data_IF_121792032190
#
_entry.id   IF_121792032190
#
_cell.length_a   1.000
_cell.length_b   1.000
_cell.length_c   1.000
_cell.angle_alpha   90.00
_cell.angle_beta   90.00
_cell.angle_gamma   90.00
#
_symmetry.space_group_name_H-M   'P 1'
#
loop_
_entity.id
_entity.type
_entity.pdbx_description
1 polymer ?
#
# COMPACT_ATOMS: atom_id res chain seq x y z
N UNK A 1 -8.85 3.37 -19.35
CA UNK A 1 -7.68 2.81 -18.52
C UNK A 1 -6.99 4.27 -17.99
N UNK A 2 -6.31 4.45 -16.76
CA UNK A 2 -5.33 5.53 -16.33
C UNK A 2 -4.03 4.48 -17.39
N UNK A 3 -3.39 5.28 -18.05
CA UNK A 3 -2.17 5.54 -18.34
C UNK A 3 -0.30 5.79 -17.82
N UNK A 4 -1.11 7.22 -16.83
CA UNK A 4 -0.23 8.50 -16.84
C UNK A 4 0.17 8.47 -15.39
N UNK A 5 0.42 7.31 -14.76
CA UNK A 5 0.50 6.84 -13.14
C UNK A 5 1.94 5.86 -12.77
N UNK A 6 2.32 5.81 -12.11
CA UNK A 6 3.25 4.89 -11.50
C UNK A 6 3.11 3.47 -11.93
N UNK A 7 1.78 2.94 -11.34
CA UNK A 7 1.30 1.90 -11.46
C UNK A 7 1.59 1.11 -12.49
N UNK A 8 0.98 1.69 -13.76
CA UNK A 8 1.30 1.51 -14.73
C UNK A 8 2.82 0.44 -15.48
N UNK A 9 3.32 1.80 -15.26
CA UNK A 9 4.73 1.64 -15.43
C UNK A 9 5.57 0.42 -14.24
N UNK A 10 5.00 0.14 -13.00
CA UNK A 10 5.49 -0.74 -12.29
C UNK A 10 4.96 -2.31 -12.87
N UNK A 11 3.73 -2.30 -13.47
CA UNK A 11 2.93 -2.98 -14.40
C UNK A 11 3.97 -3.62 -15.37
N UNK A 12 4.16 -3.19 -15.93
CA UNK A 12 4.92 -3.34 -17.06
C UNK A 12 6.24 -3.86 -17.19
N UNK A 13 6.99 -3.09 -15.82
CA UNK A 13 8.18 -3.45 -15.37
C UNK A 13 8.20 -4.73 -15.21
N UNK A 14 7.14 -5.29 -14.57
CA UNK A 14 7.02 -6.69 -13.72
C UNK A 14 6.46 -7.97 -14.84
N UNK A 15 5.70 -7.65 -16.02
CA UNK A 15 5.11 -8.33 -17.05
C UNK A 15 6.84 -8.77 -17.91
N UNK A 16 7.89 -7.86 -17.78
CA UNK A 16 9.22 -7.96 -18.27
C UNK A 16 10.22 -8.74 -17.45
N UNK A 17 10.33 -8.63 -15.86
CA UNK A 17 10.84 -9.03 -14.85
C UNK A 17 11.03 -10.39 -14.97
N UNK A 18 11.69 -10.83 -15.49
CA UNK A 18 12.05 -12.85 -15.40
C UNK A 18 11.94 -13.36 -13.46
N UNK A 19 12.58 -12.22 -13.02
CA UNK A 19 11.72 -13.30 -11.08
C UNK A 19 10.62 -13.36 -10.80
N UNK A 20 10.00 -12.46 -11.60
CA UNK A 20 8.06 -12.41 -11.42
C UNK A 20 7.76 -13.49 -11.92
N UNK A 21 7.01 -14.25 -10.88
CA UNK A 21 6.22 -14.99 -11.54
C UNK A 21 4.58 -15.02 -11.73
N UNK A 22 4.14 -13.90 -10.62
CA UNK A 22 2.96 -13.32 -10.64
C UNK A 22 3.07 -12.41 -10.14
N UNK A 23 2.25 -11.41 -10.47
CA UNK A 23 1.87 -10.10 -9.50
C UNK A 23 -0.02 -8.95 -9.80
N UNK A 24 -0.17 -9.35 -8.57
CA UNK A 24 -1.49 -8.40 -8.52
C UNK A 24 -0.93 -6.50 -8.25
N UNK A 25 -1.91 -5.93 -8.84
CA UNK A 25 -1.82 -4.41 -8.64
C UNK A 25 -3.21 -3.38 -8.48
N UNK A 26 -2.87 -2.58 -7.43
CA UNK A 26 -4.30 -1.92 -7.27
C UNK A 26 -4.57 -1.31 -8.23
N UNK A 27 -5.45 -0.08 -8.11
CA UNK A 27 -6.56 0.65 -9.50
C UNK A 27 -5.11 1.15 -10.45
N UNK A 28 -4.87 1.71 -11.33
CA UNK A 28 -3.67 1.96 -12.00
C UNK A 28 -3.63 3.83 -11.77
N UNK A 29 -4.53 4.07 -11.59
CA UNK A 29 -4.45 6.34 -11.30
C UNK A 29 -4.21 6.17 -9.50
N UNK A 30 -3.94 5.52 -8.61
CA UNK A 30 -2.89 5.62 -7.57
C UNK A 30 -1.56 6.27 -7.54
N UNK A 31 -2.09 7.32 -7.10
CA UNK A 31 -0.72 8.70 -7.29
C UNK A 31 0.29 8.36 -6.01
N UNK A 32 1.26 8.69 -6.36
CA UNK A 32 2.49 8.25 -5.21
C UNK A 32 2.64 9.91 -4.66
N UNK A 33 2.73 10.23 -3.75
CA UNK A 33 2.91 11.35 -2.96
C UNK A 33 3.70 11.47 -1.84
N UNK A 34 4.37 12.20 -2.28
CA UNK A 34 5.71 12.29 -1.00
C UNK A 34 6.27 12.99 -0.46
N UNK A 35 5.40 14.30 -0.88
CA UNK A 35 4.26 15.31 0.03
C UNK A 35 3.64 15.69 -0.27
N UNK A 36 2.74 16.04 0.98
CA UNK A 36 1.80 16.93 1.25
C UNK A 36 2.31 18.53 1.32
N UNK A 37 1.06 19.25 0.17
CA UNK A 37 1.32 20.66 0.72
C UNK A 37 0.43 21.13 1.68
N UNK A 38 -0.56 20.39 1.96
CA UNK A 38 -1.42 21.65 3.00
C UNK A 38 -1.99 20.28 4.19
N UNK A 39 -0.95 19.82 5.15
CA UNK A 39 -0.65 18.67 6.09
C UNK A 39 -2.11 18.99 6.89
N UNK A 40 -1.89 20.55 7.39
CA UNK A 40 -3.28 21.02 8.27
C UNK A 40 -4.55 20.88 8.28
N UNK A 41 -4.85 20.74 6.83
CA UNK A 41 -6.01 20.37 5.91
C UNK A 41 -6.54 19.31 6.69
N UNK A 42 -5.26 18.07 6.58
CA UNK A 42 -5.76 16.18 6.42
C UNK A 42 -5.78 16.40 8.55
N UNK A 43 -5.25 17.24 9.16
CA UNK A 43 -5.78 17.75 10.86
C UNK A 43 -7.01 17.92 11.16
N UNK A 44 -7.22 18.47 10.42
CA UNK A 44 -8.66 19.72 10.38
C UNK A 44 -9.46 18.71 10.62
N UNK A 45 -9.31 17.26 9.52
CA UNK A 45 -10.64 16.34 9.03
C UNK A 45 -10.65 15.53 10.14
N UNK A 46 -9.63 14.83 10.65
CA UNK A 46 -9.48 13.91 11.50
C UNK A 46 -9.59 14.90 13.03
N UNK A 47 -9.63 16.16 13.26
CA UNK A 47 -10.13 16.52 14.60
C UNK A 47 -11.95 16.20 13.92
N UNK A 48 -12.51 16.85 12.93
CA UNK A 48 -13.67 16.47 13.06
C UNK A 48 -13.97 15.38 13.19
N UNK A 49 -13.62 14.71 12.76
CA UNK A 49 -13.75 13.34 12.46
C UNK A 49 -14.13 12.79 14.21
N UNK A 50 -13.10 12.48 14.72
CA UNK A 50 -12.82 12.80 16.12
C UNK A 50 -14.16 13.76 17.09
N UNK A 51 -14.57 14.69 16.54
CA UNK A 51 -15.62 15.61 17.14
C UNK A 51 -17.53 14.85 17.02
N UNK A 52 -17.07 14.03 15.57
CA UNK A 52 -18.40 13.25 14.53
C UNK A 52 -18.31 12.03 15.89
N UNK A 53 -17.57 11.43 16.71
CA UNK A 53 -17.61 10.61 17.44
C UNK A 53 -16.30 9.55 16.72
N UNK A 54 -16.31 9.01 16.20
CA UNK A 54 -15.39 8.49 15.13
C UNK A 54 -13.79 8.29 16.11
N UNK A 55 -13.27 7.26 16.48
CA UNK A 55 -12.18 7.01 17.38
C UNK A 55 -11.67 8.52 18.62
N UNK A 56 -12.88 8.80 18.95
CA UNK A 56 -12.56 9.67 19.74
C UNK A 56 -11.38 9.98 20.79
N UNK A 57 -10.96 8.66 21.14
CA UNK A 57 -9.64 8.28 22.60
C UNK A 57 -8.65 9.00 21.69
N UNK A 58 -8.17 8.74 20.60
CA UNK A 58 -7.31 9.26 19.77
C UNK A 58 -7.07 10.56 20.54
N UNK A 59 -7.91 11.34 20.21
CA UNK A 59 -7.60 12.93 21.05
C UNK A 59 -6.83 13.06 21.99
N UNK A 60 -7.40 12.06 22.62
CA UNK A 60 -7.10 12.27 24.71
C UNK A 60 -5.81 11.67 24.84
N UNK A 61 -4.93 10.55 23.74
CA UNK A 61 -3.75 9.99 23.34
C UNK A 61 -3.22 11.13 22.91
N UNK A 62 -3.37 11.66 22.67
CA UNK A 62 -2.18 12.63 21.61
C UNK A 62 -2.76 14.37 22.20
N UNK A 63 -3.60 14.58 22.98
CA UNK A 63 -3.74 15.75 23.53
C UNK A 63 -3.79 16.72 22.14
N UNK A 64 -4.26 16.26 21.28
CA UNK A 64 -5.24 16.87 19.59
C UNK A 64 -3.63 16.93 18.75
N UNK A 65 -4.15 16.97 17.48
CA UNK A 65 -3.23 17.46 16.21
C UNK A 65 -2.98 18.56 15.83
N UNK A 66 -4.32 19.46 15.73
CA UNK A 66 -4.15 20.60 15.06
C UNK A 66 -3.04 21.63 15.34
N UNK A 67 -2.73 21.71 14.45
CA UNK A 67 -1.19 22.51 14.23
C UNK A 67 0.15 22.12 14.94
N UNK A 68 0.35 20.44 15.00
CA UNK A 68 1.48 19.66 15.35
C UNK A 68 1.87 19.29 14.85
N UNK A 69 3.29 18.50 15.18
CA UNK A 69 4.00 17.89 14.17
C UNK A 69 4.01 16.04 14.43
N UNK A 70 2.75 15.74 15.66
CA UNK A 70 2.93 14.39 15.86
C UNK A 70 2.20 12.98 14.70
N UNK A 71 2.86 12.18 14.82
CA UNK A 71 2.49 11.40 13.91
C UNK A 71 1.34 10.73 13.96
N UNK A 72 0.34 10.51 13.07
CA UNK A 72 -0.92 9.86 13.17
C UNK A 72 -0.46 8.34 12.31
N UNK A 73 -1.35 7.29 12.86
CA UNK A 73 -1.51 5.99 12.21
C UNK A 73 -2.66 5.95 11.68
N UNK A 74 -2.65 4.59 12.26
CA UNK A 74 -4.31 3.61 11.69
C UNK A 74 -5.39 3.77 12.39
N UNK A 75 -5.37 4.31 13.36
CA UNK A 75 -6.97 5.18 14.08
C UNK A 75 -7.25 6.43 14.10
N UNK A 76 -6.13 7.13 13.73
CA UNK A 76 -6.87 8.60 12.80
C UNK A 76 -7.15 8.33 11.42
N UNK A 77 -6.18 7.15 10.80
CA UNK A 77 -7.11 7.19 8.99
C UNK A 77 -8.20 6.69 9.30
N UNK A 78 -8.25 5.81 9.85
CA UNK A 78 -9.63 5.02 10.28
C UNK A 78 -10.25 5.87 10.51
N UNK A 79 -10.91 6.53 11.20
CA UNK A 79 -11.79 7.75 12.13
C UNK A 79 -11.57 8.72 10.82
N UNK A 80 -10.88 9.29 9.76
CA UNK A 80 -11.05 9.97 8.73
C UNK A 80 -12.02 9.23 7.60
N UNK A 81 -11.66 8.18 7.25
CA UNK A 81 -12.53 7.92 6.27
C UNK A 81 -13.80 7.29 6.69
N UNK A 82 -14.04 6.85 8.01
CA UNK A 82 -15.37 6.62 8.69
C UNK A 82 -16.34 7.74 8.46
N UNK A 83 -15.75 8.63 9.21
CA UNK A 83 -16.15 10.21 9.04
C UNK A 83 -16.47 10.73 7.78
N UNK A 84 -16.05 10.36 6.32
CA UNK A 84 -16.48 10.61 5.35
C UNK A 84 -17.47 9.36 4.72
N UNK A 85 -17.70 8.21 5.21
CA UNK A 85 -18.84 7.52 5.13
C UNK A 85 -17.90 6.55 3.89
N UNK A 86 -16.69 6.37 3.76
CA UNK A 86 -16.05 5.67 3.09
C UNK A 86 -15.30 4.17 4.07
N UNK A 87 -16.22 3.10 3.50
CA UNK A 87 -15.93 1.76 4.03
C UNK A 87 -14.09 1.43 4.35
N UNK A 88 -13.99 1.36 5.68
CA UNK A 88 -12.49 0.60 5.70
C UNK A 88 -12.65 -0.45 6.91
N UNK A 89 -11.44 -1.31 6.26
CA UNK A 89 -11.10 -2.39 7.57
C UNK A 89 -10.03 -2.61 7.83
N UNK A 90 -9.76 -2.69 9.07
CA UNK A 90 -8.30 -2.48 10.08
C UNK A 90 -7.28 -3.92 10.34
N UNK A 91 -6.98 -4.17 9.90
CA UNK A 91 -6.51 -5.73 10.90
C UNK A 91 -5.02 -5.30 11.07
N UNK A 92 -5.02 -5.83 12.25
CA UNK A 92 -3.79 -5.96 13.19
C UNK A 92 -3.26 -7.30 12.95
N UNK A 93 -1.93 -7.78 12.92
CA UNK A 93 -0.70 -8.78 12.82
C UNK A 93 0.33 -8.83 14.03
N UNK A 94 -0.02 -9.38 14.63
CA UNK A 94 0.87 -9.80 16.03
C UNK A 94 1.51 -10.55 16.31
N UNK A 95 2.58 -11.33 16.66
CA UNK A 95 2.40 -12.64 16.86
C UNK A 95 4.36 -13.02 17.45
N UNK A 96 4.04 -13.85 18.85
CA UNK A 96 5.74 -13.84 19.36
C UNK A 96 6.11 -14.37 18.39
N UNK A 97 6.63 -15.60 17.91
CA UNK A 97 7.00 -16.49 16.74
C UNK A 97 7.75 -14.84 15.91
N UNK A 98 8.78 -14.80 15.42
CA UNK A 98 9.38 -13.40 14.69
C UNK A 98 9.10 -14.42 13.11
N UNK A 99 8.56 -13.29 12.31
CA UNK A 99 8.19 -13.66 11.16
C UNK A 99 6.95 -13.90 10.84
N UNK A 100 6.21 -14.44 11.79
CA UNK A 100 4.73 -15.09 11.53
C UNK A 100 3.63 -13.75 11.47
N UNK A 101 3.66 -12.49 12.12
CA UNK A 101 3.24 -12.01 11.96
C UNK A 101 3.39 -11.19 10.09
N UNK A 102 4.37 -10.80 9.61
CA UNK A 102 4.38 -10.82 8.51
C UNK A 102 4.10 -11.69 7.50
N UNK A 103 4.34 -12.93 7.95
CA UNK A 103 3.48 -13.87 6.68
C UNK A 103 2.33 -14.11 6.62
N UNK A 104 1.36 -13.84 7.70
CA UNK A 104 -0.10 -13.15 7.99
C UNK A 104 -0.38 -12.31 7.44
N UNK A 105 0.20 -11.18 7.09
CA UNK A 105 0.35 -9.57 6.59
C UNK A 105 -0.19 -10.02 5.13
N UNK A 106 1.24 -10.89 4.87
CA UNK A 106 1.58 -11.12 3.43
C UNK A 106 0.34 -11.82 2.97
N UNK A 107 -0.08 -13.11 3.14
CA UNK A 107 -1.36 -13.88 3.10
C UNK A 107 -2.57 -12.79 2.85
N UNK A 108 -2.79 -11.79 3.89
CA UNK A 108 -4.09 -10.97 3.85
C UNK A 108 -4.00 -10.20 2.83
N UNK A 109 -2.57 -9.70 2.45
CA UNK A 109 -2.26 -8.93 0.93
C UNK A 109 -2.61 -9.75 0.39
N UNK A 110 -2.14 -10.96 -0.22
CA UNK A 110 -2.58 -11.79 -1.21
C UNK A 110 -4.18 -11.75 -1.83
N UNK A 111 -4.56 -11.94 -0.47
CA UNK A 111 -6.07 -12.92 -0.18
C UNK A 111 -6.98 -11.06 -0.79
N UNK A 112 -6.39 -10.13 -0.43
CA UNK A 112 -7.21 -8.58 -0.69
C UNK A 112 -7.30 -8.21 -1.87
N UNK A 113 -5.74 -8.76 -3.06
CA UNK A 113 -5.83 -8.17 -4.19
C UNK A 113 -6.63 -9.32 -5.08
N UNK A 114 -6.26 -11.17 -4.62
CA UNK A 114 -6.65 -11.34 -5.27
C UNK A 114 -8.30 -11.72 -5.55
N UNK A 115 -9.36 -11.25 -4.48
CA UNK A 115 -10.77 -10.79 -4.57
C UNK A 115 -11.06 -9.64 -5.50
N UNK A 116 -10.07 -8.82 -6.00
CA UNK A 116 -10.17 -8.05 -7.13
C UNK A 116 -10.19 -8.53 -8.40
N UNK A 117 -9.52 -9.71 -9.00
CA UNK A 117 -9.28 -10.03 -9.67
C UNK A 117 -10.45 -11.09 -10.35
N UNK A 118 -10.74 -10.94 -11.55
CA UNK A 118 -11.54 -11.26 -12.71
C UNK A 118 -10.83 -11.67 -13.73
N UNK A 119 -9.37 -12.28 -14.13
CA UNK A 119 -9.29 -12.19 -15.35
C UNK A 119 -8.39 -13.79 -15.05
N UNK A 120 -8.06 -14.43 -16.14
CA UNK A 120 -7.50 -15.52 -16.25
C UNK A 120 -6.56 -16.23 -14.90
N UNK A 121 -6.20 -16.95 -14.36
CA UNK A 121 -5.65 -17.92 -13.19
C UNK A 121 -4.13 -17.81 -13.99
N UNK A 122 -3.70 -17.93 -15.30
CA UNK A 122 -2.23 -18.34 -15.88
C UNK A 122 -1.97 -16.62 -15.88
N UNK A 123 -2.69 -15.60 -15.93
CA UNK A 123 -1.94 -14.27 -16.19
C UNK A 123 -0.99 -14.07 -15.12
N UNK A 124 -0.06 -13.53 -15.72
CA UNK A 124 1.30 -13.04 -14.71
C UNK A 124 1.13 -12.17 -14.27
N UNK A 125 0.06 -10.52 -15.30
CA UNK A 125 -0.28 -9.93 -14.58
C UNK A 125 -1.10 -9.32 -14.56
N UNK A 126 -1.96 -9.20 -13.65
CA UNK A 126 -3.66 -9.11 -12.66
C UNK A 126 -3.81 -7.72 -12.21
N UNK A 127 -4.12 -6.98 -12.76
CA UNK A 127 -4.29 -5.37 -12.27
C UNK A 127 -5.53 -5.60 -11.98
N UNK A 128 -6.18 -4.69 -10.67
CA UNK A 128 -7.44 -5.05 -10.67
C UNK A 128 -7.87 -3.47 -10.47
N UNK A 129 -9.39 -3.44 -9.57
CA UNK A 129 -10.07 -2.09 -9.82
C UNK A 129 -9.49 -1.43 -8.01
N UNK A 130 -8.78 -2.56 -7.30
CA UNK A 130 -9.34 -2.60 -6.24
C UNK A 130 -8.28 -1.40 -5.53
N UNK A 131 -8.80 -0.62 -3.94
CA UNK A 131 -8.10 0.56 -3.56
C UNK A 131 -6.33 0.17 -3.43
N UNK A 132 -5.53 1.02 -3.20
CA UNK A 132 -4.00 0.18 -2.45
C UNK A 132 -4.35 0.22 -0.70
N UNK A 133 -3.42 -0.76 -0.67
CA UNK A 133 -3.34 -0.84 0.88
C UNK A 133 -2.52 -0.01 2.08
N UNK A 134 -3.49 0.71 3.29
CA UNK A 134 -2.51 1.43 4.06
C UNK A 134 -1.84 0.25 4.61
N UNK A 135 -0.05 0.66 4.84
CA UNK A 135 0.89 -0.51 6.00
C UNK A 135 1.21 0.96 6.85
N UNK A 136 0.75 0.02 8.25
CA UNK A 136 1.51 0.53 9.39
C UNK A 136 2.22 -0.26 9.83
N UNK A 137 3.91 0.00 10.63
CA UNK A 137 3.89 -0.34 10.97
C UNK A 137 5.38 0.29 12.00
N UNK A 138 5.73 -0.09 12.97
CA UNK A 138 6.70 0.47 13.82
C UNK A 138 7.50 1.90 13.00
N UNK A 139 7.37 3.29 13.86
CA UNK A 139 7.93 3.88 13.18
C UNK A 139 7.70 4.41 11.44
N UNK A 140 7.12 3.76 10.86
CA UNK A 140 6.78 4.51 9.27
C UNK A 140 5.39 3.70 8.72
N UNK A 141 4.77 4.54 8.00
CA UNK A 141 3.86 4.47 6.90
C UNK A 141 3.82 3.94 5.65
N UNK A 142 3.49 3.05 5.33
CA UNK A 142 3.75 3.03 3.32
C UNK A 142 2.44 2.35 2.74
N UNK A 143 2.42 3.13 1.91
CA UNK A 143 0.87 2.55 1.12
C UNK A 143 1.26 1.24 0.00
N UNK A 144 1.12 0.37 0.07
CA UNK A 144 0.89 -0.97 -0.83
C UNK A 144 0.17 -0.81 -2.29
N UNK A 145 0.67 -0.88 -3.21
CA UNK A 145 0.13 -0.73 -4.60
C UNK A 145 0.34 -1.63 -5.42
N UNK A 146 0.27 -3.37 -4.67
CA UNK A 146 0.94 -4.14 -5.31
C UNK A 146 1.40 -5.62 -4.87
N UNK A 147 1.36 -6.91 -4.97
CA UNK A 147 1.63 -7.98 -4.20
C UNK A 147 2.31 -9.09 -5.80
N UNK A 148 3.68 -9.31 -5.13
CA UNK A 148 4.47 -10.17 -6.02
C UNK A 148 5.06 -11.00 -5.68
N UNK A 149 4.79 -12.40 -5.99
CA UNK A 149 5.43 -13.64 -5.82
C UNK A 149 6.23 -14.07 -7.30
N UNK A 150 7.45 -14.31 -6.91
CA UNK A 150 8.90 -14.72 -7.85
C UNK A 150 8.80 -16.21 -7.63
N UNK A 151 9.50 -16.59 -8.71
CA UNK A 151 9.77 -18.25 -9.31
C UNK A 151 10.77 -19.02 -8.25
N UNK A 152 11.52 -18.04 -7.53
CA UNK A 152 12.13 -18.59 -6.25
C UNK A 152 11.05 -18.85 -5.10
N UNK A 153 9.79 -18.85 -5.38
CA UNK A 153 9.00 -18.50 -3.77
C UNK A 153 9.12 -17.15 -3.14
N UNK A 154 9.85 -15.95 -3.20
CA UNK A 154 10.27 -14.84 -3.03
C UNK A 154 8.87 -13.93 -2.64
N UNK A 155 8.40 -13.28 -1.53
CA UNK A 155 7.38 -12.55 -1.92
C UNK A 155 7.67 -11.47 -1.43
N UNK A 156 7.32 -10.31 -2.28
CA UNK A 156 7.38 -8.91 -1.96
C UNK A 156 6.16 -8.12 -2.42
N UNK A 157 5.68 -7.13 -1.13
CA UNK A 157 4.89 -6.43 -1.46
C UNK A 157 5.26 -4.89 -2.38
N UNK A 158 4.71 -4.49 -3.24
CA UNK A 158 5.00 -2.94 -3.84
C UNK A 158 4.34 -2.14 -2.95
N UNK A 159 5.44 -1.18 -2.81
CA UNK A 159 4.89 0.19 -2.35
C UNK A 159 5.33 1.40 -2.40
N UNK A 160 4.57 2.34 -2.45
CA UNK A 160 4.38 3.75 -2.61
C UNK A 160 5.08 3.96 -1.07
N UNK A 161 6.28 5.13 -0.61
CA UNK A 161 7.19 5.37 0.20
C UNK A 161 7.47 6.59 0.64
N UNK A 162 6.10 7.21 1.00
CA UNK A 162 6.36 8.78 1.12
C UNK A 162 7.56 8.92 1.60
N UNK A 163 8.64 8.86 2.20
CA UNK A 163 9.56 8.86 2.51
C UNK A 163 11.21 9.46 1.21
N UNK A 164 10.59 8.71 0.46
CA UNK A 164 11.17 8.53 -0.79
C UNK A 164 10.85 8.93 -2.19
N UNK A 165 10.68 10.15 -2.56
CA UNK A 165 9.78 10.10 -4.49
C UNK A 165 10.78 9.02 -5.51
N UNK A 166 9.49 9.33 -6.20
CA UNK A 166 10.19 8.59 -7.28
C UNK A 166 10.74 8.66 -8.00
N UNK A 167 11.38 7.56 -8.35
CA UNK A 167 13.06 7.62 -8.95
C UNK A 167 12.59 8.67 -10.89
N UNK A 168 13.70 9.04 -10.89
CA UNK A 168 14.08 9.74 -12.03
C UNK A 168 13.84 8.88 -13.16
N UNK A 169 14.19 7.82 -13.05
CA UNK A 169 13.90 6.59 -14.46
C UNK A 169 12.61 6.08 -14.74
N UNK A 170 11.76 5.91 -13.17
CA UNK A 170 10.40 6.14 -13.36
C UNK A 170 9.53 6.78 -14.32
N UNK A 171 9.53 7.98 -13.41
CA UNK A 171 9.34 9.42 -14.08
C UNK A 171 9.58 9.34 -15.76
N UNK A 172 10.65 8.82 -16.10
CA UNK A 172 11.20 9.09 -17.76
C UNK A 172 9.83 8.20 -18.29
N UNK A 173 9.90 6.92 -17.23
CA UNK A 173 8.87 6.06 -18.11
C UNK A 173 7.27 6.03 -18.53
N UNK A 174 6.86 7.02 -17.36
CA UNK A 174 5.75 7.76 -17.60
C UNK A 174 4.71 7.83 -18.69
N UNK A 175 3.66 6.98 -19.18
CA UNK A 175 3.06 7.82 -20.33
C UNK A 175 3.88 7.45 -22.01
N UNK A 176 5.18 6.32 -22.04
CA UNK A 176 5.68 5.97 -22.85
C UNK A 176 4.91 4.72 -23.57
N UNK A 177 4.91 4.12 -24.58
CA UNK A 177 5.07 2.60 -24.91
C UNK A 177 6.43 2.05 -24.74
N UNK A 178 5.89 1.41 -24.05
CA UNK A 178 7.28 0.64 -23.28
C UNK A 178 6.99 -0.82 -24.18
N UNK A 179 7.92 -1.43 -24.68
CA UNK A 179 7.98 -2.79 -25.87
C UNK A 179 8.16 -3.72 -25.22
N UNK A 180 9.89 -3.02 -24.77
CA UNK A 180 10.23 -3.96 -24.20
C UNK A 180 11.17 -3.54 -22.96
N UNK A 181 11.24 -3.83 -21.49
CA UNK A 181 11.78 -3.54 -20.40
C UNK A 181 13.27 -3.98 -20.78
N UNK A 182 14.25 -2.75 -20.52
CA UNK A 182 15.26 -3.05 -20.42
C UNK A 182 16.03 -3.35 -19.19
N UNK A 183 16.83 -4.10 -18.54
CA UNK A 183 17.66 -4.81 -17.99
C UNK A 183 18.02 -3.31 -16.77
N UNK A 184 18.39 -2.41 -17.04
CA UNK A 184 18.20 -1.28 -16.19
C UNK A 184 16.93 -0.33 -15.85
N UNK A 185 15.99 -0.91 -16.72
CA UNK A 185 14.79 -0.28 -16.06
C UNK A 185 14.11 -1.20 -15.34
N UNK A 186 14.06 -2.49 -15.21
CA UNK A 186 13.50 -3.57 -14.44
C UNK A 186 14.00 -3.73 -12.97
N UNK A 187 15.74 -3.04 -13.21
CA UNK A 187 16.07 -2.75 -11.65
C UNK A 187 15.91 -1.52 -10.84
N UNK A 188 14.71 -1.18 -11.43
CA UNK A 188 14.27 0.22 -10.91
C UNK A 188 12.88 -0.36 -10.07
N UNK A 189 12.56 -1.75 -9.76
CA UNK A 189 11.37 -2.27 -9.33
C UNK A 189 12.04 -2.41 -7.77
N UNK A 190 12.85 -2.64 -7.54
CA UNK A 190 13.67 -2.38 -6.43
C UNK A 190 13.43 -1.73 -5.60
N UNK A 191 13.46 -0.10 -5.64
CA UNK A 191 12.94 0.83 -5.15
C UNK A 191 11.70 0.92 -4.23
N UNK A 192 10.63 -0.51 -5.48
CA UNK A 192 8.93 -0.39 -4.94
C UNK A 192 9.22 -1.79 -3.95
N UNK A 193 9.92 -2.37 -4.18
CA UNK A 193 9.75 -4.07 -3.23
C UNK A 193 10.43 -4.13 -2.04
N UNK A 194 9.33 -4.20 -1.06
CA UNK A 194 9.24 -4.72 0.38
C UNK A 194 9.00 -5.98 0.61
N UNK A 195 10.39 -7.28 0.50
CA UNK A 195 10.17 -8.61 0.74
C UNK A 195 10.72 -8.65 2.16
N UNK A 196 11.03 -10.04 2.23
CA UNK A 196 11.00 -10.84 4.12
C UNK A 196 12.54 -9.80 4.55
N UNK A 197 13.60 -9.16 3.76
CA UNK A 197 14.76 -8.70 4.31
C UNK A 197 14.11 -7.06 5.18
N UNK A 198 12.81 -6.25 4.56
CA UNK A 198 12.42 -5.17 5.13
C UNK A 198 11.51 -5.47 6.16
N UNK A 199 10.75 -6.59 5.87
CA UNK A 199 9.33 -6.67 6.72
C UNK A 199 10.22 -7.61 8.03
N UNK A 200 11.10 -8.49 8.25
CA UNK A 200 11.66 -8.83 9.12
C UNK A 200 12.53 -7.91 10.23
N UNK A 201 12.46 -6.49 10.11
CA UNK A 201 12.48 -5.64 11.03
C UNK A 201 11.34 -5.02 11.92
N UNK A 202 10.40 -5.45 11.95
CA UNK A 202 9.21 -5.51 12.80
C UNK A 202 8.33 -6.79 13.02
N UNK A 203 7.71 -6.37 14.13
CA UNK A 203 7.16 -7.61 14.87
C UNK A 203 5.37 -7.69 14.64
N UNK A 204 5.18 -6.70 14.41
CA UNK A 204 3.80 -5.97 14.33
C UNK A 204 3.68 -4.90 13.17
N UNK A 205 2.30 -5.29 12.65
CA UNK A 205 1.73 -4.48 11.45
C UNK A 205 0.47 -4.41 11.47
N UNK A 206 -0.13 -3.19 11.04
CA UNK A 206 -1.59 -2.78 10.97
C UNK A 206 -1.80 -2.20 9.42
N UNK A 207 -3.01 -3.35 8.59
CA UNK A 207 -3.27 -2.89 7.60
C UNK A 207 -4.68 -2.03 7.21
N UNK A 208 -4.58 -1.48 6.67
CA UNK A 208 -6.02 -0.73 6.41
C UNK A 208 -6.42 -0.78 5.03
N UNK A 209 -7.78 -0.98 5.09
CA UNK A 209 -8.35 -1.83 3.29
C UNK A 209 -9.31 -0.52 3.17
N UNK A 210 -9.61 -0.38 2.11
CA UNK A 210 -10.97 0.40 1.78
C UNK A 210 -12.42 -0.72 0.95
N UNK A 211 -13.23 -0.71 0.46
CA UNK A 211 -14.20 -0.55 0.29
C UNK A 211 -14.50 -2.64 0.73
N UNK A 212 -14.01 -3.00 2.09
CA UNK A 212 -14.02 -4.28 2.30
C UNK A 212 -15.83 -5.08 3.08
N UNK A 213 -16.50 -4.32 3.01
CA UNK A 213 -17.47 -4.88 3.23
C UNK A 213 -18.20 -6.21 3.00
N UNK A 214 -17.53 -7.15 2.70
CA UNK A 214 -17.09 -8.38 2.31
C UNK A 214 -16.51 -8.97 2.62
N UNK A 215 -15.14 -8.22 3.05
CA UNK A 215 -13.57 -8.95 2.88
C UNK A 215 -13.51 -9.14 4.44
N UNK A 216 -13.69 -10.70 5.23
CA UNK A 216 -13.33 -11.53 6.25
C UNK A 216 -11.98 -12.36 5.49
N UNK A 217 -11.38 -12.14 6.19
CA UNK A 217 -10.20 -13.21 6.22
C UNK A 217 -10.39 -14.32 6.76
N UNK A 218 -10.09 -14.93 6.52
CA UNK A 218 -10.79 -16.54 7.29
C UNK A 218 -9.25 -17.37 7.93
#
# INVERSE_FOLDING_TARGET
>A
MCSTGVVPVLEHLLEHCPLTKMAYLCHPCVQHVSKLRREDALFELIELAWDKGFNPHCRLETGGIRGTRKFIGTPEAQALFSSLNISCAVYAFRHAERGRASCCMLQAVEEYFQKGWNGSDGAKIRPTSLPPVYLQHQGHSVTIVGFERQWDNQVNVLVFDPTHPDLHGIKKLVGKEIREAMPAAIALLESYRRGSKYLRKHDEFEILCLGCDDITFS
#
